data_IF_615714420896
#
_entry.id   IF_615714420896
#
_cell.length_a   1.000
_cell.length_b   1.000
_cell.length_c   1.000
_cell.angle_alpha   90.00
_cell.angle_beta   90.00
_cell.angle_gamma   90.00
#
_symmetry.space_group_name_H-M   'P 1'
#
loop_
_entity.id
_entity.type
_entity.pdbx_description
1 polymer ?
#
# COMPACT_ATOMS: atom_id res chain seq x y z
N UNK A 1 -10.71 -59.05 -22.97
CA UNK A 1 -9.29 -58.00 -22.21
C UNK A 1 -8.81 -57.54 -23.43
N UNK A 2 -9.72 -55.93 -22.46
CA UNK A 2 -8.89 -55.24 -23.17
C UNK A 2 -9.29 -53.72 -22.02
N UNK A 3 -7.42 -53.11 -22.19
CA UNK A 3 -7.41 -52.10 -21.57
C UNK A 3 -7.18 -50.96 -22.28
N UNK A 4 -8.16 -49.79 -21.50
CA UNK A 4 -7.81 -48.29 -22.34
C UNK A 4 -6.92 -47.85 -21.57
N UNK A 5 -6.46 -47.47 -22.91
CA UNK A 5 -5.05 -46.63 -22.25
C UNK A 5 -4.98 -44.95 -21.32
N UNK A 6 -4.20 -45.22 -20.62
CA UNK A 6 -4.08 -44.15 -20.12
C UNK A 6 -3.88 -42.61 -20.74
N UNK A 7 -4.78 -42.18 -21.21
CA UNK A 7 -4.64 -40.33 -22.08
C UNK A 7 -4.11 -39.88 -21.15
N UNK A 8 -2.22 -39.26 -21.51
CA UNK A 8 -1.69 -38.37 -21.09
C UNK A 8 -2.10 -37.25 -20.90
N UNK A 9 -2.59 -36.65 -19.82
CA UNK A 9 -3.26 -35.70 -19.88
C UNK A 9 -1.79 -34.44 -20.02
N UNK A 10 -2.08 -33.41 -21.08
CA UNK A 10 -1.04 -32.52 -21.25
C UNK A 10 -0.67 -31.72 -20.21
N UNK A 11 0.39 -31.57 -19.78
CA UNK A 11 0.75 -30.47 -18.11
C UNK A 11 1.98 -29.13 -18.98
N UNK A 12 1.25 -28.81 -20.18
CA UNK A 12 2.75 -28.70 -20.88
C UNK A 12 2.60 -26.62 -20.39
N UNK A 13 1.14 -26.34 -19.87
CA UNK A 13 0.79 -24.81 -19.73
C UNK A 13 0.97 -24.24 -18.61
N UNK A 14 1.45 -24.65 -17.65
CA UNK A 14 1.34 -24.01 -16.22
C UNK A 14 2.41 -24.47 -15.18
N UNK A 15 3.76 -24.36 -15.49
CA UNK A 15 4.84 -24.11 -14.62
C UNK A 15 5.10 -22.86 -14.06
N UNK A 16 4.66 -21.72 -14.96
CA UNK A 16 5.40 -20.54 -14.69
C UNK A 16 4.43 -19.66 -13.76
N UNK A 17 3.42 -20.02 -13.95
CA UNK A 17 2.03 -19.70 -12.91
C UNK A 17 2.19 -20.57 -11.59
N UNK A 18 2.28 -21.97 -11.68
CA UNK A 18 3.01 -22.50 -10.25
C UNK A 18 4.24 -22.10 -8.95
N UNK A 19 5.04 -21.46 -10.10
CA UNK A 19 6.40 -20.60 -9.95
C UNK A 19 5.72 -19.38 -8.55
N UNK A 20 5.02 -18.23 -9.92
CA UNK A 20 4.26 -17.23 -9.49
C UNK A 20 3.49 -17.71 -8.06
N UNK A 21 2.98 -18.19 -7.73
CA UNK A 21 2.15 -18.69 -6.48
C UNK A 21 2.90 -19.32 -5.42
N UNK A 22 4.30 -19.37 -5.59
CA UNK A 22 4.88 -20.26 -4.49
C UNK A 22 6.06 -18.62 -3.60
N UNK A 23 6.25 -18.80 -2.28
CA UNK A 23 7.17 -18.21 -2.08
C UNK A 23 8.39 -18.19 -2.61
N UNK A 24 9.16 -17.15 -3.06
CA UNK A 24 9.09 -16.29 -2.47
C UNK A 24 8.41 -15.07 -3.35
N UNK A 25 8.17 -15.75 -4.64
CA UNK A 25 7.22 -14.70 -5.48
C UNK A 25 5.97 -13.78 -5.14
N UNK A 26 5.31 -14.55 -4.48
CA UNK A 26 4.09 -14.11 -4.08
C UNK A 26 4.38 -12.80 -2.90
N UNK A 27 5.31 -12.78 -2.14
CA UNK A 27 5.48 -11.23 -1.33
C UNK A 27 6.17 -10.55 -2.26
N UNK A 28 6.89 -11.09 -3.02
CA UNK A 28 7.83 -10.41 -3.95
C UNK A 28 6.78 -9.47 -4.80
N UNK A 29 5.65 -10.08 -5.57
CA UNK A 29 5.01 -9.50 -6.67
C UNK A 29 4.01 -8.32 -5.28
N UNK A 30 3.29 -8.88 -4.03
CA UNK A 30 2.68 -8.18 -3.55
C UNK A 30 3.82 -6.64 -2.74
N UNK A 31 5.04 -6.88 -2.64
CA UNK A 31 5.57 -5.88 -2.55
C UNK A 31 5.76 -4.89 -3.64
N UNK A 32 6.15 -5.29 -4.78
CA UNK A 32 5.92 -4.73 -5.42
C UNK A 32 5.26 -3.93 -6.26
N UNK A 33 4.04 -4.22 -6.31
CA UNK A 33 2.78 -3.73 -6.56
C UNK A 33 2.41 -2.60 -6.07
N UNK A 34 2.54 -2.72 -4.29
CA UNK A 34 2.11 -1.69 -3.44
C UNK A 34 3.12 -0.64 -3.59
N UNK A 35 4.72 -0.63 -3.75
CA UNK A 35 6.10 0.16 -3.81
C UNK A 35 5.65 0.78 -5.19
N UNK A 36 5.41 0.23 -6.45
CA UNK A 36 5.39 1.14 -7.71
C UNK A 36 4.07 1.72 -7.18
N UNK A 37 2.94 1.55 -6.60
CA UNK A 37 1.68 2.03 -6.82
C UNK A 37 2.02 3.24 -5.66
N UNK A 38 2.97 3.53 -5.28
CA UNK A 38 3.47 4.73 -4.34
C UNK A 38 4.02 5.22 -5.27
N UNK A 39 5.02 5.40 -6.32
CA UNK A 39 5.67 6.15 -7.43
C UNK A 39 4.67 6.40 -8.37
N UNK A 40 3.35 5.67 -8.93
CA UNK A 40 2.36 6.14 -9.61
C UNK A 40 1.18 7.09 -8.68
N UNK A 41 1.27 7.26 -7.42
CA UNK A 41 0.53 8.65 -6.70
C UNK A 41 1.26 9.61 -7.34
N UNK A 42 2.33 10.04 -7.56
CA UNK A 42 3.15 11.38 -7.57
C UNK A 42 2.60 11.79 -8.90
N UNK A 43 2.73 10.39 -9.98
CA UNK A 43 2.69 10.75 -11.65
C UNK A 43 1.30 11.18 -11.94
N UNK A 44 0.20 10.16 -11.07
CA UNK A 44 -0.90 10.54 -10.96
C UNK A 44 -1.69 12.13 -10.58
N UNK A 45 -0.94 12.36 -9.76
CA UNK A 45 -0.95 13.81 -8.95
C UNK A 45 -0.81 15.30 -10.03
N UNK A 46 0.56 15.05 -11.28
CA UNK A 46 1.20 15.82 -12.26
C UNK A 46 0.24 15.26 -13.36
N UNK A 47 -0.24 14.33 -13.45
CA UNK A 47 -1.26 14.41 -14.78
C UNK A 47 -2.46 15.04 -14.45
N UNK A 48 -3.51 14.92 -12.89
CA UNK A 48 -4.12 15.56 -12.79
C UNK A 48 -3.97 17.35 -12.52
N UNK A 49 -3.07 17.56 -12.46
CA UNK A 49 -3.02 18.93 -12.26
C UNK A 49 -2.34 19.51 -13.45
N UNK A 50 -1.74 18.64 -14.44
CA UNK A 50 -1.00 19.44 -15.92
C UNK A 50 -1.69 18.57 -17.00
N UNK A 51 -2.16 17.32 -17.00
CA UNK A 51 -2.47 16.39 -18.46
C UNK A 51 -3.71 16.67 -18.83
N UNK A 52 -4.75 15.54 -17.72
CA UNK A 52 -5.82 15.80 -18.35
C UNK A 52 -6.70 15.89 -16.94
N UNK A 53 -8.19 16.32 -17.32
CA UNK A 53 -8.74 17.25 -17.95
C UNK A 53 -8.34 18.66 -18.59
N UNK A 54 -7.12 18.98 -17.86
CA UNK A 54 -6.21 20.38 -18.22
C UNK A 54 -6.08 20.86 -16.85
N UNK A 55 -5.59 22.45 -17.03
CA UNK A 55 -5.52 23.40 -16.15
C UNK A 55 -6.81 23.96 -15.34
N UNK A 56 -6.89 23.66 -14.01
CA UNK A 56 -8.53 24.32 -13.12
C UNK A 56 -9.28 22.83 -13.29
N UNK A 57 -8.95 21.39 -13.33
CA UNK A 57 -10.09 20.94 -13.00
C UNK A 57 -9.51 19.86 -12.45
N UNK A 58 -8.60 20.25 -11.58
CA UNK A 58 -8.45 19.33 -10.52
C UNK A 58 -9.02 18.88 -9.56
N UNK A 59 -9.47 19.68 -9.04
CA UNK A 59 -10.66 19.11 -7.71
C UNK A 59 -11.94 18.19 -8.03
N UNK A 60 -12.18 18.10 -10.06
CA UNK A 60 -13.50 17.75 -10.82
C UNK A 60 -12.66 16.18 -10.63
N UNK A 61 -11.22 16.01 -11.27
CA UNK A 61 -10.50 15.09 -11.10
C UNK A 61 -10.68 14.28 -9.96
N UNK A 62 -10.14 15.01 -8.93
CA UNK A 62 -9.67 14.35 -7.50
C UNK A 62 -11.11 13.71 -6.93
N UNK A 63 -12.61 14.58 -7.11
CA UNK A 63 -13.71 14.11 -6.87
C UNK A 63 -13.94 12.30 -7.69
N UNK A 64 -14.01 13.10 -8.89
CA UNK A 64 -14.32 11.55 -9.75
C UNK A 64 -13.06 10.17 -9.16
N UNK A 65 -11.92 10.48 -8.96
CA UNK A 65 -10.98 9.31 -8.72
C UNK A 65 -11.80 8.71 -6.87
N UNK A 66 -11.68 9.60 -6.20
CA UNK A 66 -12.44 9.42 -5.03
C UNK A 66 -13.61 8.80 -5.10
N UNK A 67 -14.15 9.18 -5.84
CA UNK A 67 -15.61 8.32 -6.36
C UNK A 67 -15.92 7.43 -6.83
N UNK A 68 -14.54 6.92 -7.91
CA UNK A 68 -14.58 5.86 -7.95
C UNK A 68 -13.78 4.40 -7.05
N UNK A 69 -13.12 5.14 -6.13
CA UNK A 69 -12.31 4.35 -5.16
C UNK A 69 -13.92 4.29 -3.93
N UNK A 70 -14.86 5.18 -3.61
CA UNK A 70 -15.89 4.79 -2.99
C UNK A 70 -16.92 3.36 -3.36
N UNK A 71 -16.98 3.41 -5.01
CA UNK A 71 -17.49 2.52 -5.37
C UNK A 71 -16.93 1.17 -5.42
N UNK A 72 -15.68 0.95 -5.71
CA UNK A 72 -14.81 0.09 -5.39
C UNK A 72 -14.82 -0.77 -4.16
N UNK A 73 -14.93 0.35 -2.84
CA UNK A 73 -15.30 0.02 -1.77
C UNK A 73 -16.72 -0.82 -1.79
N UNK A 74 -17.52 0.36 -2.06
CA UNK A 74 -18.92 -0.72 -2.13
C UNK A 74 -19.32 -1.82 -2.58
N UNK A 75 -18.30 -2.29 -3.65
CA UNK A 75 -18.47 -3.59 -4.56
C UNK A 75 -17.74 -4.43 -3.24
N UNK A 76 -16.25 -4.06 -3.14
CA UNK A 76 -15.46 -5.03 -2.34
C UNK A 76 -16.10 -5.09 -1.28
N UNK A 77 -16.86 -4.54 -0.49
CA UNK A 77 -17.51 -4.82 0.73
C UNK A 77 -18.79 -6.02 0.76
N UNK A 78 -19.49 -6.15 -0.45
CA UNK A 78 -20.06 -7.14 -0.77
C UNK A 78 -19.48 -8.68 -1.40
N UNK A 79 -18.19 -8.39 -1.58
CA UNK A 79 -17.93 -9.47 -2.05
C UNK A 79 -17.38 -10.62 -1.23
N UNK A 80 -18.21 -12.15 -1.45
CA UNK A 80 -17.58 -13.04 -0.59
C UNK A 80 -16.77 -13.40 -0.93
N UNK A 81 -15.93 -13.57 -1.84
CA UNK A 81 -14.24 -13.49 -2.24
C UNK A 81 -13.25 -12.76 -1.36
N UNK A 82 -12.64 -13.51 0.02
CA UNK A 82 -11.34 -12.72 0.39
C UNK A 82 -10.29 -12.09 -0.54
N UNK A 83 -10.38 -12.64 -1.90
CA UNK A 83 -9.28 -12.13 -2.60
C UNK A 83 -9.98 -10.55 -3.48
N UNK A 84 -10.88 -10.83 -3.29
CA UNK A 84 -11.44 -9.57 -4.53
C UNK A 84 -11.60 -8.35 -3.54
N UNK A 85 -12.10 -9.21 -2.07
CA UNK A 85 -12.32 -7.68 -1.51
C UNK A 85 -10.95 -7.12 -0.82
N UNK A 86 -9.78 -8.14 -0.60
CA UNK A 86 -8.58 -7.76 -0.55
C UNK A 86 -8.31 -6.09 -1.81
N UNK A 87 -8.30 -6.59 -2.97
CA UNK A 87 -7.63 -6.00 -4.04
C UNK A 87 -8.84 -4.27 -4.38
N UNK A 88 -9.82 -5.15 -4.00
CA UNK A 88 -11.13 -3.81 -3.96
C UNK A 88 -10.36 -2.67 -3.15
N UNK A 89 -10.80 -3.27 -1.87
CA UNK A 89 -10.04 -2.72 -0.99
C UNK A 89 -9.16 -2.07 -0.41
N UNK A 90 -7.99 -2.43 -1.00
CA UNK A 90 -6.55 -1.74 -1.52
C UNK A 90 -6.91 -0.33 -2.70
N UNK A 91 -7.77 -1.01 -4.04
CA UNK A 91 -7.61 -0.08 -4.70
C UNK A 91 -8.00 1.28 -4.48
N UNK A 92 -9.37 0.70 -3.58
CA UNK A 92 -10.37 2.05 -2.62
C UNK A 92 -9.77 2.43 -1.81
N UNK A 93 -8.79 2.17 -1.17
CA UNK A 93 -7.65 3.28 -0.11
C UNK A 93 -7.38 3.63 -0.61
N UNK A 94 -6.03 3.56 -1.67
CA UNK A 94 -5.60 4.29 -2.38
C UNK A 94 -6.00 5.66 -3.59
N UNK A 95 -7.14 5.08 -4.02
CA UNK A 95 -7.97 6.36 -4.84
C UNK A 95 -8.91 7.07 -3.81
N UNK A 96 -9.12 6.60 -2.78
CA UNK A 96 -9.87 7.77 -1.65
C UNK A 96 -9.11 8.58 -0.88
N UNK A 97 -7.86 7.89 -1.21
CA UNK A 97 -6.26 8.58 -0.15
C UNK A 97 -5.92 10.06 -1.63
N UNK A 98 -5.74 9.54 -2.79
CA UNK A 98 -5.31 10.50 -3.59
C UNK A 98 -6.32 11.14 -3.91
N UNK A 99 -7.45 10.58 -4.36
CA UNK A 99 -8.81 11.51 -4.62
C UNK A 99 -9.34 12.41 -3.55
N UNK A 100 -9.63 12.15 -2.39
CA UNK A 100 -10.40 12.79 -1.79
C UNK A 100 -9.53 13.44 -0.10
N UNK A 101 -8.67 12.84 -0.25
CA UNK A 101 -7.66 13.05 1.08
C UNK A 101 -6.80 13.71 0.70
N UNK A 102 -5.91 13.84 -0.13
CA UNK A 102 -4.86 14.88 -0.79
C UNK A 102 -5.21 15.77 -1.09
N UNK A 103 -5.97 15.89 -1.74
CA UNK A 103 -6.35 17.13 -3.08
C UNK A 103 -7.60 17.78 -2.30
N UNK A 104 -8.46 17.19 -0.89
CA UNK A 104 -8.93 18.60 -0.30
C UNK A 104 -7.97 19.41 0.68
N UNK A 105 -6.80 18.35 0.96
CA UNK A 105 -5.25 19.62 1.56
C UNK A 105 -4.80 20.51 0.42
N UNK A 106 -5.18 19.81 -0.91
CA UNK A 106 -4.57 20.99 -1.94
C UNK A 106 -5.21 21.89 -1.93
N UNK A 107 -6.92 22.03 -2.05
CA UNK A 107 -7.98 22.88 -1.80
C UNK A 107 -7.77 23.77 -0.55
N UNK A 108 -7.56 22.95 0.49
CA UNK A 108 -7.50 23.62 1.78
C UNK A 108 -5.84 24.89 1.61
N UNK A 109 -4.82 24.27 1.51
CA UNK A 109 -3.96 25.10 0.81
C UNK A 109 -4.05 26.47 0.17
N UNK A 110 -4.63 25.81 -0.39
CA UNK A 110 -5.13 27.04 -1.66
C UNK A 110 -5.93 28.35 -1.06
N UNK A 111 -7.18 28.07 -0.23
CA UNK A 111 -8.27 28.58 0.35
C UNK A 111 -7.08 29.45 1.41
N UNK A 112 -6.41 28.78 2.00
CA UNK A 112 -6.16 29.43 3.45
C UNK A 112 -4.68 30.60 2.86
N UNK A 113 -4.62 30.15 2.09
CA UNK A 113 -3.37 30.94 0.69
C UNK A 113 -2.10 30.31 1.68
N UNK A 114 -1.79 29.39 2.01
CA UNK A 114 -0.62 28.76 2.69
C UNK A 114 0.29 28.58 1.42
N UNK A 115 1.66 29.34 1.75
CA UNK A 115 3.10 29.39 0.32
C UNK A 115 3.71 27.84 0.86
N UNK A 116 4.06 27.72 0.02
CA UNK A 116 5.06 26.52 -0.08
C UNK A 116 6.18 26.33 0.80
N UNK A 117 7.15 25.80 1.44
CA UNK A 117 8.04 25.74 2.48
C UNK A 117 8.87 25.63 1.28
N UNK A 118 10.02 26.50 1.17
CA UNK A 118 11.12 26.60 0.33
C UNK A 118 12.57 25.97 0.98
N UNK A 119 13.18 25.68 0.09
CA UNK A 119 14.16 24.85 0.76
C UNK A 119 15.44 26.15 1.26
N UNK A 120 15.51 25.66 2.52
CA UNK A 120 17.19 26.45 3.06
C UNK A 120 17.98 26.44 2.43
N UNK A 121 18.52 25.41 2.04
CA UNK A 121 19.50 24.75 1.94
C UNK A 121 19.87 24.79 -0.07
N UNK A 122 19.06 24.59 -0.97
CA UNK A 122 18.76 24.77 -2.02
C UNK A 122 17.86 25.93 -2.61
N UNK A 123 18.20 27.28 -3.33
CA UNK A 123 17.81 28.01 -4.00
C UNK A 123 16.96 28.23 -4.44
N UNK A 124 15.26 28.20 -4.22
CA UNK A 124 14.66 28.31 -5.02
C UNK A 124 13.83 26.98 -5.61
N UNK A 125 14.19 25.46 -4.56
CA UNK A 125 13.65 24.69 -4.92
C UNK A 125 12.62 24.78 -4.13
N UNK A 126 11.65 24.11 -3.78
CA UNK A 126 10.09 23.71 -2.89
C UNK A 126 10.82 22.54 -2.19
N UNK A 127 10.61 22.40 -1.02
CA UNK A 127 11.48 21.39 0.28
C UNK A 127 9.85 20.55 0.69
N UNK A 128 8.24 21.39 0.58
CA UNK A 128 7.57 20.96 0.69
C UNK A 128 6.64 21.94 0.28
N UNK A 129 5.34 21.20 -0.48
CA UNK A 129 4.25 21.80 -0.87
C UNK A 129 3.41 22.39 -0.19
N UNK A 130 2.24 23.19 0.30
CA UNK A 130 1.43 23.86 0.84
C UNK A 130 0.21 22.99 1.68
N UNK A 131 -0.34 21.86 0.71
CA UNK A 131 -1.66 20.86 1.18
C UNK A 131 -0.69 19.77 1.97
N UNK A 132 0.85 19.58 2.29
CA UNK A 132 1.36 18.97 2.87
C UNK A 132 1.19 19.41 4.39
N UNK A 133 1.80 20.87 4.37
CA UNK A 133 1.73 21.75 5.63
C UNK A 133 0.24 21.53 6.23
N UNK A 134 -0.52 21.74 5.41
CA UNK A 134 -1.70 21.96 6.18
C UNK A 134 -2.14 20.28 6.66
N UNK A 135 -1.82 19.05 5.63
CA UNK A 135 -1.77 18.13 6.30
C UNK A 135 -1.29 17.64 7.71
N UNK A 136 -0.19 18.33 8.26
CA UNK A 136 0.16 18.06 9.31
C UNK A 136 -0.46 18.60 11.12
N UNK A 137 -2.20 19.23 10.36
CA UNK A 137 -2.89 20.04 11.23
C UNK A 137 -4.02 18.71 11.77
N UNK A 138 -3.93 17.68 10.67
CA UNK A 138 -4.53 16.19 10.75
C UNK A 138 -4.61 15.49 11.94
N UNK A 139 -3.42 15.55 12.61
CA UNK A 139 -2.41 15.05 13.46
C UNK A 139 -3.56 14.34 14.69
N UNK A 140 -4.19 15.66 15.59
CA UNK A 140 -5.31 15.25 16.47
C UNK A 140 -6.20 14.23 15.94
N UNK A 141 -6.78 14.31 14.60
CA UNK A 141 -7.49 13.85 14.21
C UNK A 141 -7.10 11.80 14.33
N UNK A 142 -6.04 12.15 13.35
CA UNK A 142 -5.40 10.52 13.16
C UNK A 142 -5.23 9.66 14.98
N UNK A 143 -4.21 10.47 15.67
CA UNK A 143 -4.86 9.96 17.08
C UNK A 143 -5.88 9.73 17.85
N UNK A 144 -6.91 10.52 17.87
CA UNK A 144 -7.98 10.05 17.97
C UNK A 144 -8.58 9.22 17.42
N UNK A 145 -8.63 8.36 16.09
CA UNK A 145 -9.15 7.70 15.67
C UNK A 145 -8.34 6.14 16.02
N UNK A 146 -6.67 6.29 15.81
CA UNK A 146 -6.25 5.61 16.24
C UNK A 146 -5.95 5.21 17.87
N UNK A 147 -6.81 5.90 18.32
CA UNK A 147 -7.11 5.53 20.32
C UNK A 147 -8.72 4.66 19.53
N UNK A 148 -9.17 4.84 19.56
CA UNK A 148 -10.14 3.56 19.21
C UNK A 148 -9.71 2.85 18.92
N UNK A 149 -9.30 2.54 17.83
CA UNK A 149 -8.44 1.24 16.85
C UNK A 149 -7.60 0.65 17.85
N UNK A 150 -6.74 1.07 18.69
CA UNK A 150 -5.99 0.44 19.57
C UNK A 150 -6.95 -0.52 20.60
N UNK A 151 -8.03 0.55 21.13
CA UNK A 151 -8.61 0.41 22.22
C UNK A 151 -10.19 -0.62 21.86
N UNK A 152 -9.95 -0.93 20.75
CA UNK A 152 -11.09 -1.64 19.68
C UNK A 152 -10.88 -3.29 19.70
N UNK A 153 -11.72 -4.25 20.72
CA UNK A 153 -11.75 -5.70 21.16
C UNK A 153 -11.64 -6.14 19.92
N UNK A 154 -12.35 -5.83 18.61
CA UNK A 154 -12.32 -6.45 17.38
C UNK A 154 -11.14 -6.31 16.35
N UNK A 155 -10.39 -5.76 16.78
CA UNK A 155 -9.00 -5.69 15.90
C UNK A 155 -8.10 -6.43 16.19
N UNK A 156 -7.84 -7.39 15.08
CA UNK A 156 -7.04 -8.23 14.50
C UNK A 156 -5.22 -7.77 13.54
N UNK A 157 -5.56 -6.40 13.79
CA UNK A 157 -4.37 -5.52 13.51
C UNK A 157 -2.94 -5.86 14.42
N UNK A 158 -1.70 -6.41 13.79
CA UNK A 158 -0.72 -7.14 14.95
C UNK A 158 -0.42 -6.38 15.62
N UNK A 159 0.00 -5.01 15.39
CA UNK A 159 0.79 -4.05 15.73
C UNK A 159 0.03 -3.57 16.68
N UNK A 160 -1.55 -3.15 16.85
CA UNK A 160 -2.23 -3.11 17.95
C UNK A 160 -2.58 -3.79 18.92
N UNK A 161 -2.04 -5.12 18.43
CA UNK A 161 -2.34 -6.14 19.31
C UNK A 161 -1.28 -6.41 19.90
N UNK A 162 0.00 -6.10 19.72
CA UNK A 162 1.18 -6.05 20.25
C UNK A 162 1.14 -5.03 21.07
N UNK A 163 0.91 -3.95 21.27
CA UNK A 163 0.70 -2.25 22.10
C UNK A 163 -0.15 -3.18 23.29
N UNK A 164 -1.47 -4.01 22.70
CA UNK A 164 -2.82 -4.29 24.18
C UNK A 164 -2.09 -4.85 25.09
N UNK A 165 -1.36 -6.12 24.26
CA UNK A 165 -0.35 -6.82 25.49
C UNK A 165 0.87 -6.21 25.94
N UNK A 166 1.63 -5.82 25.42
CA UNK A 166 2.97 -4.86 25.94
C UNK A 166 2.21 -3.71 26.97
N UNK A 167 1.23 -3.42 26.94
CA UNK A 167 0.70 -2.12 27.41
C UNK A 167 -0.16 -2.53 28.91
N UNK A 168 -0.89 -4.14 28.67
CA UNK A 168 -1.90 -4.99 29.44
C UNK A 168 -3.17 -4.31 29.00
N UNK A 169 -3.17 -3.82 28.18
CA UNK A 169 -4.79 -3.35 27.98
C UNK A 169 -5.78 -4.38 27.80
N UNK A 170 -6.39 -4.23 29.17
CA UNK A 170 -7.67 -5.01 28.76
C UNK A 170 -9.15 -4.78 28.03
N UNK A 171 -8.77 -5.19 27.56
CA UNK A 171 -9.89 -4.38 25.96
C UNK A 171 -10.46 -5.71 25.85
N UNK A 172 -10.66 -6.82 26.61
CA UNK A 172 -11.72 -7.90 25.98
C UNK A 172 -11.89 -8.79 25.00
N UNK A 173 -11.99 -9.72 24.99
CA UNK A 173 -12.16 -10.85 23.69
C UNK A 173 -12.77 -10.97 22.65
N UNK A 174 -12.20 -10.64 21.28
CA UNK A 174 -13.13 -10.33 20.25
C UNK A 174 -14.17 -11.32 19.39
N UNK A 175 -15.36 -10.95 19.54
CA UNK A 175 -16.35 -11.71 19.21
C UNK A 175 -16.22 -12.83 18.16
N UNK A 176 -16.66 -13.87 18.41
CA UNK A 176 -16.22 -15.09 17.27
C UNK A 176 -16.96 -15.02 16.21
N UNK A 177 -18.43 -14.41 16.58
CA UNK A 177 -19.25 -14.18 15.47
C UNK A 177 -19.39 -13.37 14.75
N UNK A 178 -18.33 -11.95 14.58
CA UNK A 178 -18.30 -10.99 14.06
C UNK A 178 -17.94 -10.92 12.38
N UNK A 179 -18.31 -10.91 11.32
CA UNK A 179 -17.95 -11.54 10.11
C UNK A 179 -17.23 -9.99 9.68
N UNK A 180 -15.84 -10.49 9.30
CA UNK A 180 -14.62 -9.32 9.07
C UNK A 180 -15.42 -8.73 7.46
N UNK A 181 -15.05 -7.60 7.24
CA UNK A 181 -15.15 -7.19 5.73
C UNK A 181 -13.60 -6.56 5.43
N UNK A 182 -12.94 -7.71 4.58
CA UNK A 182 -11.80 -7.66 4.24
C UNK A 182 -11.18 -6.40 3.37
N UNK A 183 -12.33 -5.86 2.48
CA UNK A 183 -12.08 -4.72 1.75
C UNK A 183 -12.35 -3.35 3.01
N UNK A 184 -12.58 -3.46 3.59
CA UNK A 184 -13.42 -1.98 4.18
C UNK A 184 -11.07 -2.23 5.59
N UNK A 185 -11.32 -3.25 5.67
CA UNK A 185 -9.91 -3.59 6.62
C UNK A 185 -8.80 -3.03 5.60
N UNK A 186 -8.77 -3.85 4.19
CA UNK A 186 -7.63 -3.37 4.04
C UNK A 186 -7.12 -1.58 3.19
N UNK A 187 -8.73 -0.97 3.23
CA UNK A 187 -8.47 0.01 2.64
C UNK A 187 -7.99 0.93 3.72
N UNK A 188 -9.20 1.11 5.42
CA UNK A 188 -8.53 1.67 6.16
C UNK A 188 -7.30 1.15 6.53
N UNK A 189 -6.46 0.10 6.76
CA UNK A 189 -5.07 0.05 6.55
C UNK A 189 -4.30 0.59 5.40
N UNK A 190 -4.63 0.70 4.20
CA UNK A 190 -4.06 1.67 2.81
C UNK A 190 -3.89 3.17 3.48
N UNK A 191 -5.35 3.69 4.11
CA UNK A 191 -4.86 5.05 4.48
C UNK A 191 -4.76 5.17 5.23
N UNK A 192 -4.78 4.38 6.73
CA UNK A 192 -3.90 4.98 7.65
C UNK A 192 -2.62 5.12 8.05
N UNK A 193 -2.36 3.86 7.03
CA UNK A 193 -0.09 3.63 7.06
C UNK A 193 0.01 4.37 6.12
N UNK A 194 -0.43 5.19 5.18
CA UNK A 194 -0.16 6.06 4.33
C UNK A 194 -0.20 7.96 4.83
N UNK A 195 -1.15 8.08 5.73
CA UNK A 195 -1.59 8.90 6.59
C UNK A 195 -0.19 9.09 7.42
N UNK A 196 -0.21 7.95 8.33
CA UNK A 196 0.87 7.82 9.74
C UNK A 196 2.06 8.34 9.32
N UNK A 197 2.47 7.72 8.25
CA UNK A 197 3.95 7.81 7.60
C UNK A 197 4.18 9.03 6.92
N UNK A 198 3.23 9.73 6.21
CA UNK A 198 3.31 10.66 5.69
C UNK A 198 3.09 12.01 6.39
N UNK A 199 2.53 12.27 7.92
CA UNK A 199 2.45 12.54 8.82
C UNK A 199 4.09 12.74 9.78
N UNK A 200 4.30 11.51 9.79
CA UNK A 200 5.89 11.24 10.34
C UNK A 200 6.59 11.89 10.07
N UNK A 201 6.56 11.97 8.34
CA UNK A 201 8.04 12.42 7.66
C UNK A 201 7.95 14.01 7.54
N UNK A 202 6.50 14.35 7.53
CA UNK A 202 6.41 15.86 7.57
C UNK A 202 6.88 16.27 8.92
N UNK A 203 6.55 15.72 10.30
CA UNK A 203 7.29 16.67 11.42
C UNK A 203 8.40 15.96 11.69
N UNK A 204 9.24 15.17 10.61
CA UNK A 204 10.75 14.90 10.87
C UNK A 204 11.38 16.05 9.80
N UNK A 205 10.53 16.56 9.00
CA UNK A 205 11.35 17.48 8.27
C UNK A 205 11.16 18.85 8.64
N UNK A 206 10.15 19.15 9.73
CA UNK A 206 9.84 20.34 10.38
C UNK A 206 11.33 20.91 11.00
N UNK A 207 11.96 21.45 11.02
CA UNK A 207 13.44 22.62 11.30
C UNK A 207 13.05 22.61 12.82
N UNK A 208 11.77 23.09 12.97
CA UNK A 208 11.71 23.42 14.92
C UNK A 208 11.31 22.01 15.59
N UNK A 209 11.21 20.88 14.92
CA UNK A 209 11.35 19.80 16.12
C UNK A 209 12.86 19.00 15.65
N UNK A 210 12.88 18.47 14.49
CA UNK A 210 14.22 17.51 14.04
C UNK A 210 15.08 18.70 13.16
N UNK A 211 13.99 18.92 11.93
CA UNK A 211 15.03 19.03 10.76
C UNK A 211 15.50 17.51 10.04
N UNK A 212 15.70 17.94 8.62
CA UNK A 212 15.62 17.13 7.63
C UNK A 212 17.20 16.41 7.52
N UNK A 213 18.22 17.57 7.91
CA UNK A 213 19.87 17.15 8.66
C UNK A 213 20.15 16.41 10.25
N UNK A 214 19.02 16.59 11.22
CA UNK A 214 19.42 16.31 12.16
C UNK A 214 19.84 15.28 12.44
N UNK A 215 20.74 14.67 13.38
CA UNK A 215 21.28 12.91 13.46
C UNK A 215 19.91 12.72 13.99
N UNK A 216 19.35 12.78 14.15
CA UNK A 216 17.95 11.90 14.66
C UNK A 216 17.02 11.72 13.78
N UNK A 217 17.09 12.05 12.62
CA UNK A 217 16.53 11.83 11.20
C UNK A 217 17.19 10.82 10.56
N UNK A 218 18.77 11.12 10.80
CA UNK A 218 19.26 10.14 9.90
C UNK A 218 19.16 8.93 11.02
N UNK A 219 18.80 8.57 11.94
CA UNK A 219 18.57 7.88 13.00
C UNK A 219 17.34 7.20 12.96
N UNK A 220 16.67 8.15 12.49
CA UNK A 220 15.18 7.32 12.17
C UNK A 220 15.33 6.83 10.68
N UNK A 221 15.71 7.10 9.81
CA UNK A 221 16.24 6.59 8.10
C UNK A 221 17.01 5.34 8.35
N UNK A 222 18.49 4.94 9.28
CA UNK A 222 18.30 3.59 9.24
C UNK A 222 17.59 2.84 10.31
N UNK A 223 16.63 3.31 10.96
CA UNK A 223 15.87 2.63 11.64
C UNK A 223 14.73 1.84 10.91
N UNK A 224 14.09 3.02 9.64
CA UNK A 224 13.35 2.69 8.75
C UNK A 224 14.31 1.72 7.97
N UNK A 225 15.27 1.65 6.86
CA UNK A 225 15.83 0.17 6.49
C UNK A 225 16.23 -0.93 6.83
N UNK A 226 16.39 -0.77 8.26
CA UNK A 226 16.58 -2.08 8.74
C UNK A 226 15.05 -2.70 9.08
N UNK A 227 13.94 -1.79 9.51
CA UNK A 227 12.74 -2.42 9.73
C UNK A 227 12.07 -2.87 7.92
N UNK A 228 12.33 -2.19 6.91
CA UNK A 228 12.26 -2.55 5.81
C UNK A 228 12.36 -3.68 5.31
N UNK A 229 13.93 -3.95 5.67
CA UNK A 229 14.79 -5.47 5.47
C UNK A 229 13.84 -6.47 5.93
N UNK A 230 13.98 -5.98 7.01
CA UNK A 230 13.25 -7.48 8.31
C UNK A 230 11.71 -7.53 8.08
N UNK A 231 10.85 -6.56 7.60
CA UNK A 231 9.39 -6.71 6.93
C UNK A 231 9.79 -7.08 5.65
N UNK A 232 10.62 -6.93 4.83
CA UNK A 232 10.60 -7.76 3.42
C UNK A 232 10.93 -8.89 3.83
N UNK A 233 11.59 -9.38 4.09
CA UNK A 233 12.60 -11.13 4.64
C UNK A 233 11.49 -11.67 5.14
N UNK A 234 10.72 -11.40 5.73
CA UNK A 234 9.25 -12.09 6.41
C UNK A 234 8.16 -12.07 5.26
N UNK A 235 7.48 -11.05 4.45
CA UNK A 235 7.05 -10.89 3.72
C UNK A 235 7.17 -11.93 2.42
N UNK A 236 8.55 -12.55 2.10
CA UNK A 236 8.69 -13.49 1.15
C UNK A 236 8.50 -15.14 1.46
N UNK A 237 8.19 -14.89 2.77
CA UNK A 237 8.13 -16.12 4.11
C UNK A 237 6.22 -16.39 3.62
N UNK A 238 5.47 -15.42 2.64
CA UNK A 238 3.90 -15.74 2.57
C UNK A 238 3.18 -16.68 1.50
N UNK A 239 2.71 -17.51 1.83
CA UNK A 239 2.07 -18.38 0.50
C UNK A 239 0.84 -17.84 -0.01
N UNK A 240 0.38 -16.89 1.09
CA UNK A 240 -1.37 -16.37 0.80
C UNK A 240 -1.22 -15.02 0.82
N UNK A 241 -1.65 -15.15 -0.61
CA UNK A 241 -1.82 -13.64 -1.38
C UNK A 241 -2.27 -12.73 -0.54
N UNK A 242 -3.38 -12.65 -0.37
CA UNK A 242 -4.50 -11.75 0.16
C UNK A 242 -4.08 -11.54 2.18
N UNK A 243 -2.95 -12.23 2.50
CA UNK A 243 -2.29 -11.68 3.26
C UNK A 243 -0.74 -11.39 3.22
N UNK A 244 -0.25 -11.64 2.22
CA UNK A 244 0.98 -10.95 1.37
C UNK A 244 0.64 -9.64 1.05
N UNK A 245 -0.71 -9.10 0.51
CA UNK A 245 -0.97 -7.87 0.45
C UNK A 245 -1.25 -7.36 1.47
N UNK A 246 -1.87 -7.24 2.34
CA UNK A 246 -1.86 -6.77 3.54
C UNK A 246 -0.76 -6.56 4.36
N UNK A 247 0.02 -7.67 4.68
CA UNK A 247 1.41 -7.08 5.21
C UNK A 247 2.39 -6.31 4.16
N UNK A 248 2.09 -6.46 3.02
CA UNK A 248 3.25 -5.79 2.02
C UNK A 248 2.77 -4.36 2.13
N UNK A 249 1.63 -4.25 2.25
CA UNK A 249 1.14 -2.83 2.66
C UNK A 249 2.27 -1.75 3.17
N UNK A 250 2.18 -1.95 4.85
CA UNK A 250 3.25 -1.37 5.95
C UNK A 250 4.65 -1.32 5.07
N UNK A 251 4.75 -2.70 4.12
CA UNK A 251 6.16 -3.11 4.14
C UNK A 251 6.56 -1.88 2.77
N UNK A 252 5.68 -1.80 1.94
CA UNK A 252 6.13 -1.28 1.38
C UNK A 252 6.60 0.13 1.31
N UNK A 253 5.54 1.16 2.26
CA UNK A 253 5.34 2.53 2.44
C UNK A 253 6.50 2.61 3.65
N UNK A 254 6.82 1.50 4.40
CA UNK A 254 8.17 1.84 5.23
C UNK A 254 9.40 1.91 4.73
N UNK A 255 9.43 0.98 3.49
CA UNK A 255 10.60 1.53 2.65
C UNK A 255 10.50 2.64 2.10
N UNK A 256 9.44 3.05 1.52
CA UNK A 256 9.22 4.23 0.85
C UNK A 256 9.69 5.53 1.56
N UNK A 257 9.32 5.51 3.11
CA UNK A 257 9.93 6.44 3.74
C UNK A 257 11.50 6.50 3.59
N UNK A 258 12.44 5.58 3.36
CA UNK A 258 13.81 5.62 3.03
C UNK A 258 13.97 5.70 1.62
N UNK A 259 12.74 5.67 0.49
CA UNK A 259 13.19 6.74 -0.71
C UNK A 259 13.21 7.98 -1.02
N UNK A 260 12.08 8.20 0.23
CA UNK A 260 11.57 9.85 0.17
C UNK A 260 12.88 10.71 0.77
N UNK A 261 12.90 10.32 2.15
CA UNK A 261 14.13 10.58 2.14
C UNK A 261 15.40 11.02 2.12
N UNK A 262 15.88 9.91 1.33
CA UNK A 262 17.10 9.98 0.16
C UNK A 262 16.71 10.67 -0.85
N UNK A 263 16.06 10.70 -1.65
CA UNK A 263 14.78 11.68 -2.36
C UNK A 263 15.49 13.04 -2.35
N UNK A 264 14.97 13.86 -0.82
CA UNK A 264 14.74 14.84 -0.11
C UNK A 264 16.67 15.19 0.24
N UNK A 265 17.20 14.32 0.51
CA UNK A 265 18.86 14.84 0.50
C UNK A 265 19.51 14.48 -1.03
N UNK A 266 18.72 14.84 -1.97
CA UNK A 266 19.03 14.77 -3.17
C UNK A 266 19.94 13.92 -3.83
N UNK A 267 19.92 12.69 -3.26
CA UNK A 267 20.63 11.35 -3.56
C UNK A 267 20.47 11.05 -4.92
N UNK A 268 19.43 10.86 -5.42
CA UNK A 268 18.69 10.77 -7.01
C UNK A 268 17.71 11.22 -7.11
N UNK A 269 18.01 11.07 -8.81
CA UNK A 269 16.56 11.96 -9.53
C UNK A 269 15.36 10.96 -9.39
N UNK A 270 14.27 11.50 -8.86
CA UNK A 270 13.14 10.58 -8.80
C UNK A 270 12.21 10.76 -10.11
N UNK A 271 12.16 9.95 -10.81
CA UNK A 271 11.89 9.70 -12.31
C UNK A 271 10.61 9.63 -12.60
N UNK A 272 9.95 9.47 -11.21
CA UNK A 272 8.36 9.13 -11.26
C UNK A 272 8.11 11.11 -10.68
N UNK A 273 8.54 11.95 -10.24
CA UNK A 273 8.19 13.31 -10.36
C UNK A 273 8.35 13.95 -11.56
N UNK A 274 9.25 13.51 -12.70
CA UNK A 274 9.20 13.58 -13.62
C UNK A 274 8.31 13.15 -14.96
N UNK A 275 7.29 12.38 -14.99
CA UNK A 275 7.01 11.42 -15.62
C UNK A 275 7.15 12.17 -17.40
N UNK A 276 7.68 13.42 -17.55
CA UNK A 276 7.54 13.58 -18.86
C UNK A 276 9.30 13.52 -19.40
N UNK A 277 10.01 13.32 -18.22
CA UNK A 277 10.95 13.50 -19.05
C UNK A 277 11.47 11.79 -19.54
N UNK A 278 10.89 11.13 -18.07
CA UNK A 278 10.65 9.40 -17.89
C UNK A 278 9.91 8.64 -18.54
N UNK A 279 8.83 9.54 -19.64
CA UNK A 279 7.64 8.76 -20.12
C UNK A 279 7.67 7.46 -20.98
N UNK A 280 8.84 6.95 -21.11
CA UNK A 280 8.93 5.26 -21.46
C UNK A 280 9.33 4.58 -20.11
N UNK A 281 10.00 4.71 -19.30
CA UNK A 281 10.07 3.52 -18.39
C UNK A 281 8.87 3.78 -16.88
N UNK A 282 8.13 5.13 -17.18
CA UNK A 282 6.61 4.81 -16.34
C UNK A 282 5.98 4.51 -17.12
N UNK A 283 5.48 4.41 -18.49
CA UNK A 283 4.69 3.22 -19.31
C UNK A 283 4.67 2.15 -19.24
N UNK A 284 6.20 1.63 -19.08
CA UNK A 284 6.35 0.19 -19.34
C UNK A 284 6.03 -0.02 -17.57
N UNK A 285 6.17 0.41 -16.58
CA UNK A 285 5.69 -0.10 -15.74
C UNK A 285 4.41 -0.35 -14.80
N UNK A 286 3.83 0.72 -16.01
CA UNK A 286 1.79 0.37 -15.67
C UNK A 286 1.65 -0.23 -16.38
N UNK A 287 2.27 -1.35 -17.99
CA UNK A 287 1.86 -1.63 -18.38
C UNK A 287 2.31 -3.06 -17.59
N UNK A 288 2.94 -3.11 -16.91
CA UNK A 288 3.76 -4.05 -15.87
C UNK A 288 2.24 -4.73 -15.35
N UNK A 289 2.14 -3.71 -14.85
CA UNK A 289 1.30 -3.96 -13.41
C UNK A 289 -0.08 -3.91 -13.82
N UNK A 290 -0.79 -3.71 -14.95
CA UNK A 290 -1.91 -3.91 -16.01
C UNK A 290 -1.76 -5.45 -16.09
N UNK A 291 -0.84 -5.80 -16.74
CA UNK A 291 -0.75 -7.36 -17.26
C UNK A 291 -0.35 -8.41 -15.95
N UNK A 292 0.44 -7.93 -14.53
CA UNK A 292 0.02 -8.43 -13.48
C UNK A 292 -1.82 -8.69 -13.01
N UNK A 293 -1.98 -7.97 -13.12
CA UNK A 293 -3.51 -7.51 -12.21
C UNK A 293 -4.36 -8.33 -13.81
N UNK A 294 -3.61 -8.12 -14.78
CA UNK A 294 -5.06 -9.14 -16.33
C UNK A 294 -5.06 -10.53 -15.67
N UNK A 295 -3.45 -11.00 -15.66
CA UNK A 295 -2.88 -12.08 -15.12
C UNK A 295 -3.32 -13.00 -14.28
N UNK A 296 -3.84 -12.00 -13.45
CA UNK A 296 -4.38 -12.29 -11.97
C UNK A 296 -6.06 -12.79 -11.71
N UNK A 297 -6.32 -11.75 -12.80
CA UNK A 297 -7.70 -11.98 -12.74
C UNK A 297 -8.43 -12.99 -13.78
N UNK A 298 -7.48 -13.73 -14.97
CA UNK A 298 -8.20 -14.74 -15.51
C UNK A 298 -7.63 -15.95 -15.51
N UNK A 299 -7.07 -16.16 -13.80
CA UNK A 299 -6.28 -17.33 -13.27
C UNK A 299 -7.71 -18.30 -12.53
N UNK A 300 -8.19 -19.31 -13.32
CA UNK A 300 -9.63 -19.83 -12.45
C UNK A 300 -8.96 -20.49 -11.32
N UNK A 301 -10.15 -19.88 -10.55
CA UNK A 301 -10.36 -20.36 -9.32
C UNK A 301 -10.31 -22.18 -8.73
N UNK A 302 -10.32 -22.80 -10.02
CA UNK A 302 -10.26 -24.54 -9.69
C UNK A 302 -8.74 -24.46 -9.08
N UNK A 303 -7.61 -24.19 -10.10
CA UNK A 303 -6.60 -23.98 -9.86
C UNK A 303 -5.75 -23.73 -8.66
N UNK A 304 -5.99 -22.78 -8.02
CA UNK A 304 -5.84 -22.46 -6.44
C UNK A 304 -6.81 -23.37 -5.52
N UNK A 305 -7.47 -23.88 -5.63
CA UNK A 305 -8.08 -25.28 -4.71
C UNK A 305 -7.51 -26.62 -4.68
N UNK A 306 -6.63 -26.63 -6.31
CA UNK A 306 -6.01 -27.86 -6.07
C UNK A 306 -4.39 -27.40 -5.47
N UNK A 307 -3.95 -26.11 -5.81
CA UNK A 307 -2.55 -26.03 -4.99
C UNK A 307 -2.90 -25.89 -3.82
N UNK A 308 -4.13 -25.79 -2.96
CA UNK A 308 -3.94 -25.58 -0.92
C UNK A 308 -4.08 -27.03 -1.19
N UNK A 309 -5.08 -27.89 -1.74
CA UNK A 309 -5.51 -29.29 -1.63
C UNK A 309 -3.70 -29.99 -1.72
N UNK A 310 -3.14 -29.87 -2.12
CA UNK A 310 -1.09 -30.32 -2.89
C UNK A 310 -0.78 -30.43 -1.58
N UNK A 311 -1.06 -28.82 -1.21
CA UNK A 311 -0.26 -28.21 0.15
C UNK A 311 -0.93 -29.11 1.38
N UNK A 312 -1.70 -29.27 1.75
CA UNK A 312 -2.63 -29.72 2.80
C UNK A 312 -1.93 -31.50 2.77
N UNK A 313 -2.09 -31.52 1.86
CA UNK A 313 -1.25 -33.02 1.51
C UNK A 313 0.08 -33.11 1.41
N UNK A 314 1.03 -32.73 1.58
CA UNK A 314 2.32 -32.30 1.66
C UNK A 314 2.85 -32.11 3.03
N UNK A 315 1.91 -31.54 3.95
CA UNK A 315 1.77 -30.96 5.42
C UNK A 315 1.13 -32.18 6.09
N UNK A 316 0.23 -32.90 5.87
CA UNK A 316 -0.40 -34.31 6.41
C UNK A 316 0.80 -35.54 6.25
N UNK A 317 1.56 -35.62 5.33
CA UNK A 317 2.83 -36.70 4.67
C UNK A 317 3.88 -35.96 5.68
N UNK A 318 4.37 -34.75 6.16
CA UNK A 318 5.30 -34.19 6.47
C UNK A 318 5.59 -35.04 8.42
N UNK A 319 3.98 -34.52 8.86
CA UNK A 319 3.87 -34.77 10.15
C UNK A 319 3.48 -36.45 10.48
N UNK A 320 3.61 -37.46 9.81
CA UNK A 320 3.58 -38.75 9.67
C UNK A 320 4.93 -39.28 9.82
N UNK A 321 6.54 -38.94 9.87
CA UNK A 321 7.24 -39.34 9.81
C UNK A 321 8.28 -38.86 11.44
#
# INVERSE_FOLDING_TARGET
MSTPGASAVPTSGNRLMNLLYRPPWVGLLAFAIVFVVQALGHTVMIVMEEVWPGPGYVLQSAFALGAVGAVMLFYGMRSRSEVAATWLGFWAGTLLWTGWIEFSFVWAGDFLGVQDLMDPNVAGEIATKAEYLVMMSSVGIMFATLAYFLLNKETKCNFFLWFQRNLSLRVGKPNPRHERNFAAITALETIYIIWFFYLLLLFIYDENILGDQHPVTYGIFFLNVIWAVYLFQRLMKFWKVTTAIRYGIPTAIVAWNVVELAGRWHLFTEFWEKPQEFWLEMSLLTAGIVIAALLAARTPAHKKAELSRQKLASEAGQGAR
#
